data_IF_207095901766
#
_entry.id   IF_207095901766
#
_cell.length_a   1.000
_cell.length_b   1.000
_cell.length_c   1.000
_cell.angle_alpha   90.00
_cell.angle_beta   90.00
_cell.angle_gamma   90.00
#
_symmetry.space_group_name_H-M   'P 1'
#
loop_
_entity.id
_entity.type
_entity.pdbx_description
1 polymer ?
2 non-polymer ?
3 non-polymer ?
#
# COMPACT_ATOMS: atom_id res chain seq x y z
N UNK A 3 9.08 -10.39 17.61
CA UNK A 3 8.52 -11.74 17.77
C UNK A 3 7.33 -12.04 16.81
N UNK A 4 6.35 -11.12 16.54
CA UNK A 4 5.22 -11.48 15.65
C UNK A 4 5.58 -12.02 14.26
N UNK A 5 6.82 -11.75 13.78
CA UNK A 5 7.39 -12.19 12.50
C UNK A 5 7.45 -13.73 12.42
N UNK A 6 7.89 -14.39 13.52
CA UNK A 6 7.99 -15.85 13.63
C UNK A 6 6.61 -16.49 13.42
N UNK A 7 5.57 -15.91 14.05
CA UNK A 7 4.17 -16.32 13.96
C UNK A 7 3.65 -16.09 12.54
N UNK A 8 3.93 -14.89 11.98
CA UNK A 8 3.52 -14.50 10.63
C UNK A 8 4.08 -15.49 9.59
N UNK A 9 5.36 -15.87 9.71
CA UNK A 9 6.01 -16.83 8.82
C UNK A 9 5.51 -18.27 8.99
N UNK A 10 5.13 -18.65 10.24
CA UNK A 10 4.59 -19.96 10.54
C UNK A 10 3.21 -20.13 9.87
N UNK A 11 2.38 -19.06 9.95
CA UNK A 11 1.05 -19.02 9.32
C UNK A 11 1.18 -19.01 7.77
N UNK A 12 2.26 -18.42 7.22
CA UNK A 12 2.52 -18.45 5.78
C UNK A 12 2.68 -19.90 5.32
N UNK A 13 3.46 -20.72 6.09
CA UNK A 13 3.70 -22.14 5.81
C UNK A 13 2.37 -22.90 5.78
N UNK A 14 1.48 -22.59 6.75
CA UNK A 14 0.14 -23.16 6.89
C UNK A 14 -0.76 -22.81 5.69
N UNK A 15 -0.81 -21.50 5.30
CA UNK A 15 -1.61 -21.02 4.14
C UNK A 15 -1.09 -21.67 2.85
N UNK A 16 0.24 -21.62 2.63
CA UNK A 16 0.89 -22.19 1.45
C UNK A 16 0.55 -23.67 1.30
N UNK A 17 0.70 -24.45 2.39
CA UNK A 17 0.39 -25.87 2.33
C UNK A 17 -1.08 -26.12 2.03
N UNK A 18 -2.00 -25.34 2.61
CA UNK A 18 -3.42 -25.49 2.31
C UNK A 18 -3.71 -25.24 0.81
N UNK A 19 -3.18 -24.13 0.27
CA UNK A 19 -3.42 -23.71 -1.11
C UNK A 19 -2.91 -24.71 -2.09
N UNK A 20 -1.69 -25.17 -1.88
CA UNK A 20 -1.02 -26.14 -2.71
C UNK A 20 -1.66 -27.53 -2.64
N UNK A 21 -2.05 -27.99 -1.44
CA UNK A 21 -2.71 -29.26 -1.28
C UNK A 21 -4.10 -29.24 -1.92
N UNK A 22 -4.87 -28.15 -1.77
CA UNK A 22 -6.18 -27.93 -2.38
C UNK A 22 -6.08 -28.12 -3.91
N UNK A 23 -5.04 -27.55 -4.55
CA UNK A 23 -4.78 -27.72 -5.99
C UNK A 23 -4.49 -29.18 -6.36
N UNK A 24 -3.62 -29.83 -5.60
CA UNK A 24 -3.22 -31.21 -5.80
C UNK A 24 -4.41 -32.20 -5.65
N UNK A 25 -5.24 -31.98 -4.61
CA UNK A 25 -6.35 -32.86 -4.20
C UNK A 25 -7.71 -32.56 -4.77
N UNK A 26 -7.99 -31.28 -5.08
CA UNK A 26 -9.30 -30.87 -5.59
C UNK A 26 -9.25 -30.33 -7.01
N UNK A 27 -8.08 -29.83 -7.47
CA UNK A 27 -8.00 -29.23 -8.81
C UNK A 27 -7.15 -30.02 -9.79
N UNK A 28 -6.85 -31.29 -9.51
CA UNK A 28 -6.07 -32.18 -10.37
C UNK A 28 -4.70 -31.64 -10.73
N UNK A 29 -3.98 -31.01 -9.81
CA UNK A 29 -2.67 -30.47 -10.19
C UNK A 29 -1.56 -31.47 -10.04
N UNK A 30 -0.75 -31.60 -11.09
CA UNK A 30 0.42 -32.46 -11.11
C UNK A 30 1.54 -31.88 -10.23
N UNK A 31 2.41 -32.74 -9.64
CA UNK A 31 3.49 -32.24 -8.77
C UNK A 31 4.37 -31.12 -9.36
N UNK A 32 4.74 -31.22 -10.66
CA UNK A 32 5.57 -30.24 -11.37
C UNK A 32 5.00 -28.83 -11.28
N UNK A 33 3.69 -28.68 -11.57
CA UNK A 33 2.99 -27.41 -11.46
C UNK A 33 2.82 -26.95 -10.02
N UNK A 34 2.60 -27.90 -9.06
CA UNK A 34 2.47 -27.56 -7.64
C UNK A 34 3.78 -26.91 -7.16
N UNK A 35 4.93 -27.53 -7.51
CA UNK A 35 6.25 -27.01 -7.10
C UNK A 35 6.55 -25.64 -7.73
N UNK A 36 6.15 -25.49 -9.02
CA UNK A 36 6.28 -24.22 -9.75
C UNK A 36 5.49 -23.14 -9.03
N UNK A 37 4.28 -23.45 -8.53
CA UNK A 37 3.45 -22.50 -7.82
C UNK A 37 3.99 -22.17 -6.45
N UNK A 38 4.63 -23.14 -5.79
CA UNK A 38 5.27 -22.93 -4.46
C UNK A 38 6.38 -21.87 -4.60
N UNK A 39 7.26 -22.07 -5.60
CA UNK A 39 8.36 -21.18 -5.97
C UNK A 39 7.86 -19.78 -6.35
N UNK A 40 6.82 -19.68 -7.21
CA UNK A 40 6.22 -18.42 -7.64
C UNK A 40 5.66 -17.68 -6.44
N UNK A 41 4.96 -18.39 -5.52
CA UNK A 41 4.37 -17.78 -4.33
C UNK A 41 5.47 -17.22 -3.41
N UNK A 42 6.58 -17.96 -3.25
CA UNK A 42 7.73 -17.55 -2.44
C UNK A 42 8.40 -16.33 -3.05
N UNK A 43 8.63 -16.33 -4.39
CA UNK A 43 9.27 -15.23 -5.13
C UNK A 43 8.48 -13.94 -5.09
N UNK A 44 7.15 -14.03 -5.19
CA UNK A 44 6.29 -12.84 -5.19
C UNK A 44 5.82 -12.36 -3.81
N UNK A 45 5.66 -13.27 -2.84
CA UNK A 45 5.11 -12.94 -1.52
C UNK A 45 6.13 -12.73 -0.42
N UNK A 46 7.35 -13.21 -0.62
CA UNK A 46 8.41 -13.09 0.40
C UNK A 46 9.54 -12.17 -0.06
N UNK A 47 10.23 -11.58 0.91
CA UNK A 47 11.34 -10.69 0.61
C UNK A 47 11.17 -9.27 1.11
N UNK A 48 9.93 -8.80 1.16
CA UNK A 48 9.56 -7.46 1.61
C UNK A 48 9.66 -7.24 3.11
N UNK A 49 9.14 -6.11 3.60
CA UNK A 49 9.20 -5.81 5.03
C UNK A 49 7.95 -6.31 5.80
N UNK A 50 6.89 -6.68 5.07
CA UNK A 50 5.61 -7.19 5.62
C UNK A 50 4.91 -6.15 6.48
N UNK A 51 5.10 -4.86 6.13
CA UNK A 51 4.53 -3.74 6.89
C UNK A 51 3.03 -3.78 6.99
N UNK A 52 2.33 -4.03 5.87
CA UNK A 52 0.88 -4.11 5.84
C UNK A 52 0.37 -5.30 6.67
N UNK A 53 1.02 -6.46 6.48
CA UNK A 53 0.68 -7.69 7.20
C UNK A 53 0.89 -7.61 8.70
N UNK A 54 2.07 -7.15 9.13
CA UNK A 54 2.39 -7.00 10.54
C UNK A 54 1.47 -5.99 11.27
N UNK A 55 1.00 -4.92 10.55
CA UNK A 55 0.06 -3.91 11.08
C UNK A 55 -1.22 -4.58 11.58
N UNK A 56 -1.74 -5.59 10.83
CA UNK A 56 -2.94 -6.35 11.23
C UNK A 56 -2.72 -7.05 12.59
N UNK A 57 -1.56 -7.71 12.75
CA UNK A 57 -1.17 -8.42 13.97
C UNK A 57 -1.15 -7.45 15.15
N UNK A 58 -0.44 -6.31 14.99
CA UNK A 58 -0.31 -5.24 16.00
C UNK A 58 -1.65 -4.64 16.44
N UNK A 59 -2.62 -4.50 15.54
CA UNK A 59 -3.94 -3.96 15.87
C UNK A 59 -4.72 -4.97 16.75
N UNK A 60 -4.76 -6.25 16.34
CA UNK A 60 -5.46 -7.32 17.08
C UNK A 60 -4.96 -7.53 18.53
N UNK A 61 -3.63 -7.51 18.73
CA UNK A 61 -3.02 -7.72 20.04
C UNK A 61 -3.27 -6.53 21.00
N UNK A 62 -3.41 -5.31 20.44
CA UNK A 62 -3.73 -4.10 21.16
C UNK A 62 -5.20 -4.13 21.61
N UNK A 63 -6.08 -4.73 20.80
CA UNK A 63 -7.51 -4.80 21.09
C UNK A 63 -7.89 -5.92 22.08
N UNK A 64 -6.90 -6.77 22.48
CA UNK A 64 -7.07 -7.81 23.50
C UNK A 64 -7.07 -7.13 24.90
N UNK A 65 -6.48 -5.91 25.01
CA UNK A 65 -6.37 -5.12 26.24
C UNK A 65 -7.70 -4.52 26.72
N UNK A 66 -8.59 -4.18 25.77
CA UNK A 66 -9.90 -3.58 26.06
C UNK A 66 -11.07 -4.55 25.78
N UNK A 67 -11.91 -4.77 26.82
CA UNK A 67 -13.07 -5.67 26.84
C UNK A 67 -14.20 -5.19 25.93
N UNK A 76 -5.42 -15.31 27.45
CA UNK A 76 -6.76 -14.94 27.94
C UNK A 76 -7.77 -16.09 27.78
N UNK A 77 -7.60 -16.91 26.74
CA UNK A 77 -8.46 -18.05 26.46
C UNK A 77 -8.42 -18.53 25.01
N UNK A 78 -9.52 -19.19 24.60
CA UNK A 78 -9.69 -19.75 23.25
C UNK A 78 -9.88 -18.67 22.18
N UNK A 79 -10.41 -17.50 22.59
CA UNK A 79 -10.66 -16.36 21.72
C UNK A 79 -9.34 -15.68 21.29
N UNK A 80 -8.35 -15.55 22.22
CA UNK A 80 -7.03 -14.94 21.96
C UNK A 80 -6.29 -15.60 20.80
N UNK A 81 -6.02 -16.93 20.91
CA UNK A 81 -5.33 -17.77 19.93
C UNK A 81 -5.93 -17.60 18.52
N UNK A 82 -7.28 -17.59 18.46
CA UNK A 82 -8.10 -17.44 17.26
C UNK A 82 -7.90 -16.05 16.64
N UNK A 83 -8.03 -14.97 17.44
CA UNK A 83 -7.87 -13.59 16.99
C UNK A 83 -6.48 -13.38 16.36
N UNK A 84 -5.38 -13.81 17.04
CA UNK A 84 -4.00 -13.69 16.53
C UNK A 84 -3.76 -14.50 15.24
N UNK A 85 -4.37 -15.71 15.14
CA UNK A 85 -4.26 -16.53 13.92
C UNK A 85 -4.96 -15.81 12.76
N UNK A 86 -6.19 -15.29 13.01
CA UNK A 86 -7.03 -14.54 12.07
C UNK A 86 -6.30 -13.29 11.57
N UNK A 87 -5.57 -12.59 12.48
CA UNK A 87 -4.79 -11.40 12.20
C UNK A 87 -3.66 -11.73 11.19
N UNK A 88 -3.04 -12.91 11.35
CA UNK A 88 -1.96 -13.40 10.48
C UNK A 88 -2.48 -13.77 9.06
N UNK A 89 -3.69 -14.37 8.95
CA UNK A 89 -4.30 -14.76 7.67
C UNK A 89 -4.66 -13.48 6.89
N UNK A 90 -5.24 -12.48 7.60
CA UNK A 90 -5.59 -11.16 7.06
C UNK A 90 -4.36 -10.44 6.55
N UNK A 91 -3.28 -10.51 7.33
CA UNK A 91 -1.99 -9.97 6.98
C UNK A 91 -1.46 -10.56 5.68
N UNK A 92 -1.61 -11.89 5.50
CA UNK A 92 -1.17 -12.54 4.27
C UNK A 92 -2.08 -12.22 3.09
N UNK A 93 -3.38 -12.01 3.32
CA UNK A 93 -4.30 -11.57 2.27
C UNK A 93 -3.79 -10.23 1.67
N UNK A 94 -3.39 -9.25 2.54
CA UNK A 94 -2.86 -7.95 2.08
C UNK A 94 -1.50 -8.09 1.39
N UNK A 95 -0.60 -8.95 1.94
CA UNK A 95 0.72 -9.23 1.33
C UNK A 95 0.59 -9.91 -0.03
N UNK A 96 -0.40 -10.80 -0.21
CA UNK A 96 -0.66 -11.46 -1.50
C UNK A 96 -1.33 -10.48 -2.48
N UNK A 97 -2.18 -9.57 -1.98
CA UNK A 97 -2.84 -8.55 -2.80
C UNK A 97 -1.75 -7.60 -3.31
N UNK A 98 -0.76 -7.29 -2.45
CA UNK A 98 0.39 -6.45 -2.77
C UNK A 98 1.25 -7.18 -3.80
N UNK A 99 1.48 -8.49 -3.60
CA UNK A 99 2.18 -9.36 -4.56
C UNK A 99 1.48 -9.32 -5.96
N UNK A 100 0.13 -9.35 -5.96
CA UNK A 100 -0.71 -9.28 -7.17
C UNK A 100 -0.49 -7.94 -7.89
N UNK A 101 -0.51 -6.78 -7.15
CA UNK A 101 -0.25 -5.45 -7.70
C UNK A 101 1.14 -5.32 -8.29
N UNK A 102 2.17 -5.84 -7.57
CA UNK A 102 3.56 -5.80 -8.06
C UNK A 102 3.75 -6.54 -9.36
N UNK A 103 3.11 -7.76 -9.51
CA UNK A 103 3.15 -8.58 -10.72
C UNK A 103 2.50 -7.79 -11.84
N UNK A 104 1.30 -7.21 -11.58
CA UNK A 104 0.57 -6.39 -12.55
C UNK A 104 1.46 -5.21 -13.00
N UNK A 105 2.18 -4.56 -12.05
CA UNK A 105 3.09 -3.44 -12.37
C UNK A 105 4.27 -3.91 -13.23
N UNK A 106 4.79 -5.12 -12.96
CA UNK A 106 5.91 -5.74 -13.69
C UNK A 106 5.52 -6.11 -15.12
N UNK A 107 4.21 -6.37 -15.39
CA UNK A 107 3.70 -6.64 -16.74
C UNK A 107 3.87 -5.32 -17.54
N UNK A 108 3.76 -4.16 -16.85
CA UNK A 108 3.97 -2.84 -17.47
C UNK A 108 5.45 -2.56 -17.85
N UNK A 109 6.43 -3.30 -17.28
CA UNK A 109 7.86 -3.18 -17.64
C UNK A 109 8.04 -3.49 -19.16
N UNK A 110 7.97 -2.40 -19.98
CA UNK A 110 8.06 -2.41 -21.44
C UNK A 110 8.45 -1.01 -21.93
N UNK A 124 4.40 -15.64 -28.75
CA UNK A 124 3.95 -16.57 -27.70
C UNK A 124 4.91 -16.54 -26.49
N UNK A 125 5.05 -15.36 -25.90
CA UNK A 125 5.93 -15.13 -24.75
C UNK A 125 5.40 -15.79 -23.46
N UNK A 126 6.01 -16.93 -23.08
CA UNK A 126 5.63 -17.72 -21.90
C UNK A 126 5.86 -16.94 -20.57
N UNK A 127 6.81 -15.96 -20.53
CA UNK A 127 7.04 -15.17 -19.31
C UNK A 127 5.84 -14.25 -19.05
N UNK A 128 5.32 -13.59 -20.11
CA UNK A 128 4.16 -12.69 -20.06
C UNK A 128 2.90 -13.48 -19.73
N UNK A 129 2.74 -14.69 -20.34
CA UNK A 129 1.60 -15.58 -20.09
C UNK A 129 1.60 -15.94 -18.62
N UNK A 130 2.78 -16.30 -18.10
CA UNK A 130 2.94 -16.71 -16.72
C UNK A 130 2.75 -15.59 -15.74
N UNK A 131 3.23 -14.36 -16.05
CA UNK A 131 3.04 -13.18 -15.20
C UNK A 131 1.56 -12.83 -15.11
N UNK A 132 0.82 -12.80 -16.25
CA UNK A 132 -0.63 -12.58 -16.24
C UNK A 132 -1.32 -13.62 -15.33
N UNK A 133 -0.99 -14.89 -15.53
CA UNK A 133 -1.53 -16.00 -14.78
C UNK A 133 -1.22 -15.89 -13.30
N UNK A 134 0.06 -15.58 -12.94
CA UNK A 134 0.51 -15.35 -11.55
C UNK A 134 -0.34 -14.26 -10.89
N UNK A 135 -0.59 -13.17 -11.62
CA UNK A 135 -1.39 -12.05 -11.13
C UNK A 135 -2.78 -12.49 -10.72
N UNK A 136 -3.43 -13.26 -11.59
CA UNK A 136 -4.76 -13.84 -11.42
C UNK A 136 -4.85 -14.79 -10.25
N UNK A 137 -3.87 -15.71 -10.13
CA UNK A 137 -3.79 -16.70 -9.06
C UNK A 137 -3.57 -16.05 -7.71
N UNK A 138 -2.63 -15.10 -7.60
CA UNK A 138 -2.34 -14.36 -6.35
C UNK A 138 -3.58 -13.62 -5.82
N UNK A 139 -4.38 -13.02 -6.72
CA UNK A 139 -5.63 -12.39 -6.33
C UNK A 139 -6.63 -13.45 -5.85
N UNK A 140 -6.78 -14.55 -6.60
CA UNK A 140 -7.69 -15.64 -6.26
C UNK A 140 -7.30 -16.29 -4.93
N UNK A 141 -6.00 -16.34 -4.62
CA UNK A 141 -5.50 -16.92 -3.38
C UNK A 141 -5.92 -16.15 -2.15
N UNK A 142 -6.14 -14.80 -2.25
CA UNK A 142 -6.63 -13.98 -1.15
C UNK A 142 -8.04 -14.44 -0.79
N UNK A 143 -8.90 -14.69 -1.79
CA UNK A 143 -10.27 -15.17 -1.61
C UNK A 143 -10.27 -16.63 -1.08
N UNK A 144 -9.41 -17.51 -1.64
CA UNK A 144 -9.32 -18.91 -1.23
C UNK A 144 -8.93 -19.07 0.24
N UNK A 145 -7.90 -18.32 0.68
CA UNK A 145 -7.44 -18.40 2.07
C UNK A 145 -8.48 -17.83 3.05
N UNK A 146 -9.23 -16.78 2.64
CA UNK A 146 -10.28 -16.18 3.46
C UNK A 146 -11.46 -17.13 3.65
N UNK A 147 -12.01 -17.66 2.55
CA UNK A 147 -13.15 -18.60 2.50
C UNK A 147 -12.91 -19.88 3.33
N UNK A 148 -11.63 -20.31 3.42
CA UNK A 148 -11.23 -21.49 4.16
C UNK A 148 -11.04 -21.19 5.64
N UNK A 149 -10.06 -20.32 6.00
CA UNK A 149 -9.70 -20.00 7.37
C UNK A 149 -10.78 -19.27 8.18
N UNK A 150 -11.65 -18.51 7.50
CA UNK A 150 -12.74 -17.77 8.15
C UNK A 150 -14.13 -18.32 7.80
N UNK A 151 -14.19 -19.56 7.30
CA UNK A 151 -15.42 -20.26 6.85
C UNK A 151 -16.64 -20.14 7.79
N UNK A 152 -16.42 -20.30 9.11
CA UNK A 152 -17.48 -20.27 10.11
C UNK A 152 -17.63 -18.91 10.82
N UNK A 153 -16.74 -17.93 10.53
CA UNK A 153 -16.76 -16.60 11.15
C UNK A 153 -17.94 -15.76 10.65
N UNK A 154 -18.65 -15.02 11.54
CA UNK A 154 -19.76 -14.17 11.07
C UNK A 154 -19.30 -12.91 10.33
N UNK A 155 -18.00 -12.55 10.49
CA UNK A 155 -17.39 -11.39 9.85
C UNK A 155 -16.95 -11.65 8.39
N UNK A 156 -16.96 -12.93 7.94
CA UNK A 156 -16.50 -13.31 6.58
C UNK A 156 -17.11 -12.45 5.45
N UNK A 157 -18.45 -12.27 5.43
CA UNK A 157 -19.11 -11.48 4.38
C UNK A 157 -18.66 -10.02 4.34
N UNK A 158 -18.64 -9.35 5.51
CA UNK A 158 -18.20 -7.96 5.64
C UNK A 158 -16.72 -7.82 5.28
N UNK A 159 -15.87 -8.77 5.72
CA UNK A 159 -14.44 -8.77 5.43
C UNK A 159 -14.19 -8.85 3.92
N UNK A 160 -14.89 -9.78 3.21
CA UNK A 160 -14.79 -9.96 1.77
C UNK A 160 -15.20 -8.71 1.00
N UNK A 161 -16.32 -8.08 1.41
CA UNK A 161 -16.86 -6.87 0.77
C UNK A 161 -15.98 -5.65 1.00
N UNK A 162 -15.38 -5.49 2.20
CA UNK A 162 -14.45 -4.38 2.49
C UNK A 162 -13.13 -4.55 1.73
N UNK A 163 -12.63 -5.78 1.68
CA UNK A 163 -11.40 -6.15 0.96
C UNK A 163 -11.54 -5.88 -0.54
N UNK A 164 -12.65 -6.32 -1.14
CA UNK A 164 -12.93 -6.11 -2.57
C UNK A 164 -13.21 -4.66 -2.92
N UNK A 165 -13.76 -3.88 -1.98
CA UNK A 165 -14.03 -2.46 -2.22
C UNK A 165 -12.71 -1.71 -2.24
N UNK A 166 -11.74 -2.11 -1.37
CA UNK A 166 -10.40 -1.53 -1.29
C UNK A 166 -9.59 -1.89 -2.55
N UNK A 167 -9.76 -3.13 -3.04
CA UNK A 167 -9.14 -3.60 -4.26
C UNK A 167 -9.66 -2.78 -5.47
N UNK A 168 -10.99 -2.54 -5.56
CA UNK A 168 -11.60 -1.70 -6.61
C UNK A 168 -11.11 -0.29 -6.52
N UNK A 169 -11.02 0.27 -5.28
CA UNK A 169 -10.52 1.61 -4.98
C UNK A 169 -9.09 1.76 -5.53
N UNK A 170 -8.22 0.74 -5.35
CA UNK A 170 -6.83 0.75 -5.84
C UNK A 170 -6.77 0.78 -7.37
N UNK A 171 -7.64 0.03 -8.04
CA UNK A 171 -7.75 0.00 -9.51
C UNK A 171 -8.21 1.34 -10.01
N UNK A 172 -9.15 1.96 -9.30
CA UNK A 172 -9.60 3.34 -9.60
C UNK A 172 -8.47 4.34 -9.39
N UNK A 173 -7.69 4.15 -8.34
CA UNK A 173 -6.54 5.02 -8.03
C UNK A 173 -5.48 4.95 -9.09
N UNK A 174 -5.33 3.75 -9.67
CA UNK A 174 -4.40 3.44 -10.74
C UNK A 174 -4.83 4.15 -11.99
N UNK A 175 -6.14 4.17 -12.29
CA UNK A 175 -6.68 4.95 -13.42
C UNK A 175 -6.39 6.45 -13.23
N UNK A 176 -6.55 7.00 -12.01
CA UNK A 176 -6.29 8.43 -11.72
C UNK A 176 -4.85 8.78 -11.94
N UNK A 177 -3.95 7.85 -11.56
CA UNK A 177 -2.50 8.00 -11.68
C UNK A 177 -1.99 7.91 -13.11
N UNK A 178 -2.38 6.85 -13.80
CA UNK A 178 -1.98 6.50 -15.17
C UNK A 178 -2.45 7.53 -16.19
N UNK A 179 -3.56 8.22 -15.89
CA UNK A 179 -4.13 9.21 -16.80
C UNK A 179 -3.95 10.65 -16.31
N UNK A 180 -3.21 10.87 -15.20
CA UNK A 180 -2.96 12.20 -14.59
C UNK A 180 -2.41 13.24 -15.57
N UNK A 181 -1.55 12.79 -16.48
CA UNK A 181 -0.89 13.58 -17.51
C UNK A 181 -1.68 13.57 -18.85
N UNK A 182 -2.89 12.95 -18.87
CA UNK A 182 -3.75 12.84 -20.08
C UNK A 182 -5.19 13.37 -19.90
N UNK A 183 -5.90 13.58 -21.03
CA UNK A 183 -7.27 14.08 -21.12
C UNK A 183 -7.93 13.59 -22.41
N UNK A 198 -2.51 20.09 -20.41
CA UNK A 198 -2.10 18.74 -20.01
C UNK A 198 -1.85 18.69 -18.49
N UNK A 199 -1.41 19.85 -17.90
CA UNK A 199 -1.08 19.98 -16.46
C UNK A 199 -2.24 20.49 -15.60
N UNK A 200 -3.47 20.44 -16.14
CA UNK A 200 -4.71 20.83 -15.46
C UNK A 200 -4.97 19.99 -14.21
N UNK A 201 -4.57 18.71 -14.22
CA UNK A 201 -4.78 17.83 -13.08
C UNK A 201 -3.60 17.85 -12.12
N UNK A 202 -2.60 18.72 -12.37
CA UNK A 202 -1.43 18.87 -11.51
C UNK A 202 -1.75 19.88 -10.41
N UNK A 203 -2.61 19.45 -9.48
CA UNK A 203 -3.08 20.20 -8.34
C UNK A 203 -2.86 19.34 -7.10
N UNK A 204 -2.81 19.97 -5.92
CA UNK A 204 -2.62 19.30 -4.63
C UNK A 204 -3.84 18.42 -4.27
N UNK A 205 -5.05 18.90 -4.58
CA UNK A 205 -6.27 18.17 -4.30
C UNK A 205 -6.36 16.91 -5.18
N UNK A 206 -5.91 17.00 -6.46
CA UNK A 206 -5.88 15.83 -7.32
C UNK A 206 -4.74 14.89 -6.93
N UNK A 207 -3.62 15.45 -6.48
CA UNK A 207 -2.50 14.67 -5.98
C UNK A 207 -3.03 13.81 -4.81
N UNK A 208 -3.77 14.43 -3.87
CA UNK A 208 -4.39 13.81 -2.70
C UNK A 208 -5.42 12.74 -3.10
N UNK A 209 -6.11 12.93 -4.24
CA UNK A 209 -7.10 11.98 -4.74
C UNK A 209 -6.38 10.71 -5.20
N UNK A 210 -5.23 10.86 -5.93
CA UNK A 210 -4.41 9.76 -6.41
C UNK A 210 -3.88 9.01 -5.20
N UNK A 211 -3.26 9.71 -4.26
CA UNK A 211 -2.67 9.11 -3.05
C UNK A 211 -3.71 8.29 -2.26
N UNK A 212 -4.89 8.85 -2.01
CA UNK A 212 -5.96 8.24 -1.26
C UNK A 212 -6.38 6.87 -1.89
N UNK A 213 -6.73 6.90 -3.18
CA UNK A 213 -7.22 5.74 -3.90
C UNK A 213 -6.12 4.72 -4.27
N UNK A 214 -5.00 5.20 -4.87
CA UNK A 214 -3.89 4.36 -5.30
C UNK A 214 -3.12 3.71 -4.16
N UNK A 215 -2.84 4.47 -3.06
CA UNK A 215 -2.00 3.90 -2.02
C UNK A 215 -2.60 3.87 -0.58
N UNK A 216 -3.18 4.97 -0.08
CA UNK A 216 -3.68 5.12 1.31
C UNK A 216 -4.71 4.06 1.76
N UNK A 217 -5.76 3.77 0.95
CA UNK A 217 -6.78 2.76 1.30
C UNK A 217 -6.24 1.34 1.55
N UNK A 218 -5.37 0.81 0.66
CA UNK A 218 -4.91 -0.57 0.86
C UNK A 218 -3.67 -0.66 1.77
N UNK A 219 -2.84 0.40 1.83
CA UNK A 219 -1.62 0.38 2.63
C UNK A 219 -1.84 0.79 4.09
N UNK A 220 -2.71 1.80 4.34
CA UNK A 220 -2.96 2.29 5.70
C UNK A 220 -4.34 1.95 6.23
N UNK A 221 -5.42 2.21 5.48
CA UNK A 221 -6.76 1.95 6.00
C UNK A 221 -7.09 0.47 6.17
N UNK A 222 -6.91 -0.34 5.10
CA UNK A 222 -7.17 -1.78 5.08
C UNK A 222 -6.47 -2.56 6.20
N UNK A 223 -5.14 -2.47 6.46
CA UNK A 223 -4.56 -3.24 7.57
C UNK A 223 -5.20 -2.93 8.92
N UNK A 224 -5.49 -1.63 9.17
CA UNK A 224 -6.14 -1.15 10.39
C UNK A 224 -7.55 -1.70 10.54
N UNK A 225 -8.36 -1.67 9.45
CA UNK A 225 -9.74 -2.16 9.40
C UNK A 225 -9.79 -3.68 9.63
N UNK A 226 -8.88 -4.45 9.00
CA UNK A 226 -8.82 -5.91 9.15
C UNK A 226 -8.49 -6.32 10.58
N UNK A 227 -7.62 -5.58 11.25
CA UNK A 227 -7.27 -5.78 12.65
C UNK A 227 -8.45 -5.54 13.58
N UNK A 228 -9.37 -4.62 13.17
CA UNK A 228 -10.60 -4.27 13.89
C UNK A 228 -11.65 -5.34 13.68
N UNK A 229 -11.76 -5.86 12.43
CA UNK A 229 -12.74 -6.88 12.05
C UNK A 229 -12.49 -8.17 12.84
N UNK A 230 -11.25 -8.70 12.83
CA UNK A 230 -10.85 -9.93 13.52
C UNK A 230 -11.06 -9.83 15.04
N UNK A 231 -10.92 -8.61 15.60
CA UNK A 231 -11.09 -8.34 17.03
C UNK A 231 -12.56 -8.08 17.39
N UNK A 232 -13.46 -8.05 16.38
CA UNK A 232 -14.91 -7.78 16.49
C UNK A 232 -15.15 -6.43 17.18
N UNK A 233 -14.29 -5.45 16.86
CA UNK A 233 -14.32 -4.11 17.45
C UNK A 233 -14.49 -2.99 16.40
N UNK A 234 -15.03 -3.33 15.21
CA UNK A 234 -15.30 -2.40 14.11
C UNK A 234 -16.25 -1.23 14.48
N UNK A 235 -17.43 -1.44 15.15
CA UNK A 235 -18.27 -0.27 15.44
C UNK A 235 -17.83 0.58 16.65
N UNK A 236 -16.81 0.12 17.41
CA UNK A 236 -16.28 0.81 18.61
C UNK A 236 -15.31 1.95 18.31
N UNK A 237 -15.01 2.20 17.01
CA UNK A 237 -14.07 3.24 16.57
C UNK A 237 -14.76 4.28 15.69
N UNK A 238 -14.24 5.53 15.74
CA UNK A 238 -14.72 6.61 14.89
C UNK A 238 -14.02 6.40 13.54
N UNK A 239 -14.78 5.92 12.54
CA UNK A 239 -14.26 5.62 11.21
C UNK A 239 -13.74 6.87 10.49
N UNK A 240 -14.38 8.02 10.72
CA UNK A 240 -14.01 9.30 10.14
C UNK A 240 -12.59 9.72 10.46
N UNK A 241 -12.22 9.69 11.75
CA UNK A 241 -10.88 10.03 12.25
C UNK A 241 -9.85 9.01 11.75
N UNK A 242 -10.24 7.70 11.73
CA UNK A 242 -9.41 6.60 11.26
C UNK A 242 -9.07 6.78 9.78
N UNK A 243 -10.10 7.00 8.92
CA UNK A 243 -9.97 7.23 7.49
C UNK A 243 -9.06 8.43 7.27
N UNK A 244 -9.31 9.55 8.00
CA UNK A 244 -8.53 10.79 7.92
C UNK A 244 -7.07 10.52 8.28
N UNK A 245 -6.82 9.73 9.32
CA UNK A 245 -5.47 9.35 9.73
C UNK A 245 -4.77 8.53 8.64
N UNK A 246 -5.47 7.56 8.05
CA UNK A 246 -4.94 6.70 6.98
C UNK A 246 -4.56 7.52 5.75
N UNK A 247 -5.43 8.49 5.36
CA UNK A 247 -5.19 9.39 4.24
C UNK A 247 -4.00 10.30 4.50
N UNK A 248 -3.84 10.79 5.75
CA UNK A 248 -2.75 11.67 6.13
C UNK A 248 -1.40 10.97 6.16
N UNK A 249 -1.35 9.77 6.74
CA UNK A 249 -0.15 8.93 6.78
C UNK A 249 0.29 8.54 5.34
N UNK A 250 -0.69 8.25 4.47
CA UNK A 250 -0.47 7.96 3.05
C UNK A 250 0.13 9.15 2.33
N UNK A 251 -0.42 10.33 2.57
CA UNK A 251 0.05 11.62 2.02
C UNK A 251 1.50 11.96 2.51
N UNK A 252 1.77 11.79 3.81
CA UNK A 252 3.11 11.96 4.38
C UNK A 252 4.11 11.04 3.66
N UNK A 253 3.80 9.73 3.57
CA UNK A 253 4.64 8.73 2.92
C UNK A 253 4.88 9.05 1.45
N UNK A 254 3.82 9.41 0.69
CA UNK A 254 3.94 9.68 -0.74
C UNK A 254 4.80 10.88 -1.08
N UNK A 255 4.70 11.95 -0.29
CA UNK A 255 5.49 13.18 -0.47
C UNK A 255 6.97 12.84 -0.30
N UNK A 256 7.29 12.08 0.76
CA UNK A 256 8.64 11.63 1.06
C UNK A 256 9.15 10.72 -0.07
N UNK A 257 8.31 9.76 -0.53
CA UNK A 257 8.62 8.83 -1.62
C UNK A 257 8.89 9.53 -2.94
N UNK A 258 8.10 10.59 -3.26
CA UNK A 258 8.19 11.40 -4.48
C UNK A 258 9.48 12.19 -4.50
N UNK A 259 9.88 12.75 -3.33
CA UNK A 259 11.09 13.55 -3.13
C UNK A 259 12.31 12.64 -3.31
N UNK A 260 12.26 11.44 -2.72
CA UNK A 260 13.34 10.45 -2.84
C UNK A 260 13.46 9.92 -4.26
N UNK A 261 12.34 9.79 -4.98
CA UNK A 261 12.31 9.33 -6.37
C UNK A 261 13.14 10.27 -7.27
N UNK A 262 13.17 11.55 -6.93
CA UNK A 262 13.92 12.56 -7.68
C UNK A 262 15.37 12.75 -7.18
N UNK A 263 15.55 12.94 -5.86
CA UNK A 263 16.83 13.31 -5.26
C UNK A 263 17.70 12.18 -4.65
N UNK A 264 17.11 11.04 -4.28
CA UNK A 264 17.90 9.94 -3.70
C UNK A 264 18.78 9.33 -4.79
N UNK A 265 20.15 9.40 -4.65
CA UNK A 265 21.07 8.87 -5.69
C UNK A 265 20.73 7.45 -6.21
N UNK A 266 20.96 7.19 -7.54
CA UNK A 266 20.55 5.93 -8.19
C UNK A 266 20.61 4.61 -7.39
N UNK A 267 21.60 3.73 -7.65
CA UNK A 267 21.77 2.45 -6.94
C UNK A 267 22.69 2.61 -5.74
N UNK A 268 23.09 3.88 -5.47
CA UNK A 268 23.93 4.29 -4.35
C UNK A 268 23.09 4.19 -3.07
N UNK A 269 21.95 4.95 -3.00
CA UNK A 269 21.02 5.01 -1.87
C UNK A 269 19.59 4.44 -2.17
N UNK A 270 19.42 3.67 -3.25
CA UNK A 270 18.11 3.10 -3.56
C UNK A 270 17.90 2.31 -4.84
N UNK A 271 16.81 2.68 -5.58
CA UNK A 271 16.36 2.09 -6.85
C UNK A 271 16.28 3.17 -7.97
N UNK A 272 15.71 2.83 -9.15
CA UNK A 272 15.64 3.78 -10.26
C UNK A 272 14.39 4.65 -10.14
N UNK A 273 14.60 5.98 -10.06
CA UNK A 273 13.54 6.97 -9.99
C UNK A 273 13.23 7.47 -11.39
N UNK A 274 11.95 7.34 -11.81
CA UNK A 274 11.50 7.71 -13.15
C UNK A 274 10.28 8.64 -13.22
N UNK A 275 9.85 9.24 -12.09
CA UNK A 275 8.67 10.12 -12.07
C UNK A 275 8.76 11.26 -13.09
N UNK A 276 9.96 11.88 -13.24
CA UNK A 276 10.15 12.98 -14.19
C UNK A 276 9.89 12.49 -15.63
N UNK A 277 10.62 11.42 -16.04
CA UNK A 277 10.50 10.76 -17.36
C UNK A 277 9.06 10.31 -17.65
N UNK A 278 8.40 9.70 -16.65
CA UNK A 278 7.03 9.19 -16.75
C UNK A 278 5.96 10.27 -16.68
N UNK A 279 6.37 11.55 -16.41
CA UNK A 279 5.50 12.72 -16.27
C UNK A 279 4.42 12.51 -15.22
N UNK A 280 4.83 11.96 -14.06
CA UNK A 280 3.92 11.70 -12.95
C UNK A 280 3.48 12.97 -12.23
N UNK A 281 2.25 12.92 -11.71
CA UNK A 281 1.68 13.99 -10.93
C UNK A 281 2.27 13.83 -9.53
N UNK A 282 3.56 14.20 -9.36
CA UNK A 282 4.25 14.10 -8.07
C UNK A 282 4.08 15.37 -7.23
N UNK A 283 4.33 15.26 -5.92
CA UNK A 283 4.25 16.37 -5.00
C UNK A 283 5.20 17.47 -5.44
N UNK A 284 6.40 17.10 -5.93
CA UNK A 284 7.39 18.07 -6.41
C UNK A 284 6.84 18.88 -7.58
N UNK A 285 6.20 18.19 -8.55
CA UNK A 285 5.61 18.81 -9.74
C UNK A 285 4.48 19.80 -9.41
N UNK A 286 3.51 19.43 -8.55
CA UNK A 286 2.37 20.27 -8.16
C UNK A 286 2.81 21.48 -7.29
N UNK A 287 3.82 21.28 -6.42
CA UNK A 287 4.36 22.36 -5.57
C UNK A 287 5.18 23.32 -6.40
N UNK A 288 5.96 22.81 -7.36
CA UNK A 288 6.77 23.63 -8.24
C UNK A 288 5.85 24.51 -9.07
N UNK A 289 4.78 23.97 -9.64
CA UNK A 289 3.88 24.74 -10.50
C UNK A 289 3.16 25.91 -9.79
N UNK A 290 3.00 25.84 -8.47
CA UNK A 290 2.37 26.87 -7.67
C UNK A 290 3.37 27.97 -7.20
N UNK A 291 4.67 27.64 -7.20
CA UNK A 291 5.78 28.48 -6.74
C UNK A 291 6.62 29.06 -7.91
N UNK A 292 6.52 28.49 -9.11
CA UNK A 292 7.30 28.91 -10.27
C UNK A 292 6.73 30.11 -10.99
N UNK A 293 7.60 30.90 -11.66
CA UNK A 293 7.23 32.04 -12.48
C UNK A 293 6.70 31.51 -13.83
N UNK A 294 6.01 32.35 -14.62
CA UNK A 294 5.46 32.00 -15.94
C UNK A 294 6.51 31.33 -16.86
N UNK A 295 7.72 31.91 -16.94
CA UNK A 295 8.86 31.46 -17.73
C UNK A 295 9.43 30.14 -17.21
N UNK A 296 9.50 29.98 -15.86
CA UNK A 296 9.95 28.72 -15.23
C UNK A 296 8.94 27.59 -15.49
N UNK A 297 7.62 27.91 -15.45
CA UNK A 297 6.51 26.98 -15.72
C UNK A 297 6.63 26.51 -17.17
N UNK A 298 6.89 27.46 -18.08
CA UNK A 298 7.09 27.21 -19.51
C UNK A 298 8.30 26.28 -19.71
N UNK A 299 9.40 26.51 -18.94
CA UNK A 299 10.64 25.71 -18.96
C UNK A 299 10.38 24.31 -18.40
N UNK A 300 9.54 24.21 -17.35
CA UNK A 300 9.16 22.94 -16.75
C UNK A 300 8.34 22.10 -17.73
N UNK A 301 7.35 22.74 -18.40
CA UNK A 301 6.46 22.09 -19.37
C UNK A 301 7.22 21.55 -20.59
N UNK A 302 8.25 22.26 -21.05
CA UNK A 302 9.06 21.85 -22.20
C UNK A 302 10.05 20.72 -21.88
N UNK A 303 10.38 20.51 -20.59
CA UNK A 303 11.36 19.49 -20.16
C UNK A 303 10.79 18.28 -19.41
N UNK A 304 9.57 18.39 -18.88
CA UNK A 304 8.94 17.28 -18.13
C UNK A 304 8.43 16.18 -19.06
N UNK A 305 8.44 14.94 -18.57
CA UNK A 305 7.94 13.78 -19.29
C UNK A 305 8.79 13.29 -20.43
N UNK A 306 10.12 13.51 -20.34
CA UNK A 306 11.07 13.07 -21.36
C UNK A 306 12.13 12.14 -20.77
N UNK A 307 12.53 11.14 -21.57
CA UNK A 307 13.58 10.18 -21.19
C UNK A 307 14.98 10.76 -21.24
N UNK A 308 15.16 11.84 -22.04
CA UNK A 308 16.43 12.55 -22.22
C UNK A 308 17.03 13.05 -20.89
N UNK A 309 18.23 12.55 -20.57
CA UNK A 309 19.01 12.82 -19.37
C UNK A 309 19.16 14.30 -18.99
N UNK A 310 19.39 15.18 -19.98
CA UNK A 310 19.56 16.62 -19.79
C UNK A 310 18.25 17.35 -19.44
N UNK A 311 17.11 16.87 -19.98
CA UNK A 311 15.79 17.43 -19.69
C UNK A 311 15.40 17.08 -18.25
N UNK A 312 15.71 15.84 -17.80
CA UNK A 312 15.49 15.35 -16.43
C UNK A 312 16.33 16.19 -15.44
N UNK A 313 17.60 16.45 -15.80
CA UNK A 313 18.52 17.27 -15.02
C UNK A 313 18.05 18.71 -14.95
N UNK A 314 17.45 19.25 -16.04
CA UNK A 314 16.90 20.62 -16.06
C UNK A 314 15.75 20.72 -15.04
N UNK A 315 14.90 19.66 -14.96
CA UNK A 315 13.76 19.57 -14.03
C UNK A 315 14.30 19.55 -12.59
N UNK A 316 15.32 18.72 -12.31
CA UNK A 316 15.97 18.62 -11.00
C UNK A 316 16.54 19.98 -10.56
N UNK A 317 17.21 20.71 -11.50
CA UNK A 317 17.76 22.05 -11.30
C UNK A 317 16.62 23.03 -10.95
N UNK A 318 15.47 22.93 -11.66
CA UNK A 318 14.30 23.77 -11.41
C UNK A 318 13.75 23.57 -10.00
N UNK A 319 13.63 22.30 -9.55
CA UNK A 319 13.17 21.97 -8.19
C UNK A 319 14.09 22.56 -7.10
N UNK A 320 15.42 22.41 -7.30
CA UNK A 320 16.50 22.91 -6.42
C UNK A 320 16.44 24.42 -6.30
N UNK A 321 16.39 25.12 -7.47
CA UNK A 321 16.33 26.58 -7.57
C UNK A 321 15.05 27.16 -7.00
N UNK A 322 13.94 26.40 -7.03
CA UNK A 322 12.65 26.84 -6.50
C UNK A 322 12.55 26.68 -4.97
N UNK A 323 13.61 26.12 -4.33
CA UNK A 323 13.71 25.90 -2.88
C UNK A 323 12.55 25.03 -2.38
N UNK A 324 12.28 23.96 -3.13
CA UNK A 324 11.21 23.02 -2.83
C UNK A 324 11.53 22.22 -1.58
N UNK A 325 12.84 22.06 -1.26
CA UNK A 325 13.33 21.31 -0.08
C UNK A 325 12.99 22.08 1.22
N UNK A 326 12.74 23.36 1.08
CA UNK A 326 12.33 24.19 2.21
C UNK A 326 10.89 23.85 2.49
N UNK A 327 10.08 23.87 1.42
CA UNK A 327 8.65 23.58 1.39
C UNK A 327 8.35 22.15 1.82
N UNK A 328 9.20 21.18 1.41
CA UNK A 328 9.08 19.75 1.75
C UNK A 328 9.08 19.53 3.26
N UNK A 329 10.09 20.09 3.96
CA UNK A 329 10.29 20.00 5.41
C UNK A 329 9.03 20.50 6.14
N UNK A 330 8.56 21.71 5.78
CA UNK A 330 7.37 22.34 6.38
C UNK A 330 6.08 21.60 6.08
N UNK A 331 5.91 21.08 4.84
CA UNK A 331 4.71 20.31 4.44
C UNK A 331 4.53 19.07 5.29
N UNK A 332 5.63 18.31 5.45
CA UNK A 332 5.71 17.09 6.24
C UNK A 332 5.47 17.34 7.73
N UNK A 333 6.10 18.41 8.29
CA UNK A 333 5.98 18.82 9.69
C UNK A 333 4.51 19.16 10.03
N UNK A 334 3.79 19.85 9.10
CA UNK A 334 2.38 20.23 9.27
C UNK A 334 1.50 19.00 9.26
N UNK A 335 1.78 18.03 8.35
CA UNK A 335 1.04 16.77 8.23
C UNK A 335 1.26 15.97 9.51
N UNK A 336 2.52 15.91 10.02
CA UNK A 336 2.89 15.20 11.24
C UNK A 336 2.11 15.72 12.45
N UNK A 337 1.97 17.06 12.58
CA UNK A 337 1.21 17.72 13.63
C UNK A 337 -0.26 17.30 13.59
N UNK A 338 -0.86 17.20 12.37
CA UNK A 338 -2.24 16.77 12.13
C UNK A 338 -2.45 15.30 12.53
N UNK A 339 -1.46 14.43 12.24
CA UNK A 339 -1.48 13.00 12.56
C UNK A 339 -1.51 12.82 14.08
N UNK A 340 -0.53 13.45 14.78
CA UNK A 340 -0.36 13.45 16.23
C UNK A 340 -1.62 13.94 16.98
N UNK A 341 -2.34 14.90 16.39
CA UNK A 341 -3.57 15.47 16.95
C UNK A 341 -4.77 14.54 16.80
N UNK A 342 -4.92 13.91 15.61
CA UNK A 342 -6.03 12.97 15.32
C UNK A 342 -5.95 11.66 16.12
N UNK A 343 -4.72 11.18 16.45
CA UNK A 343 -4.50 9.99 17.28
C UNK A 343 -5.09 10.25 18.69
N UNK A 344 -4.94 11.49 19.22
CA UNK A 344 -5.48 11.90 20.52
C UNK A 344 -7.02 11.86 20.55
N UNK A 345 -7.67 12.36 19.48
CA UNK A 345 -9.13 12.32 19.34
C UNK A 345 -9.64 10.85 19.29
N UNK A 346 -8.86 9.96 18.63
CA UNK A 346 -9.14 8.53 18.51
C UNK A 346 -8.97 7.81 19.84
N UNK A 347 -7.94 8.21 20.64
CA UNK A 347 -7.60 7.66 21.95
C UNK A 347 -8.70 7.88 22.98
N UNK A 348 -9.49 8.97 22.84
CA UNK A 348 -10.59 9.32 23.75
C UNK A 348 -11.70 8.26 23.83
N UNK A 349 -11.95 7.56 22.71
CA UNK A 349 -12.99 6.53 22.61
C UNK A 349 -12.44 5.14 22.25
N UNK A 350 -11.24 5.08 21.64
CA UNK A 350 -10.55 3.85 21.25
C UNK A 350 -9.07 3.92 21.68
N UNK A 351 -8.75 3.63 22.98
CA UNK A 351 -7.36 3.80 23.46
C UNK A 351 -6.35 2.78 22.90
N UNK A 352 -6.65 1.48 23.02
CA UNK A 352 -5.79 0.42 22.52
C UNK A 352 -5.45 0.56 21.05
N UNK A 353 -6.48 0.94 20.25
CA UNK A 353 -6.40 1.15 18.80
C UNK A 353 -5.45 2.29 18.43
N UNK A 354 -5.53 3.41 19.17
CA UNK A 354 -4.69 4.60 18.98
C UNK A 354 -3.17 4.32 19.11
N UNK A 355 -2.78 3.41 20.03
CA UNK A 355 -1.39 3.00 20.24
C UNK A 355 -0.90 2.14 19.05
N UNK A 356 -1.80 1.36 18.43
CA UNK A 356 -1.43 0.57 17.23
C UNK A 356 -1.31 1.51 16.02
N UNK A 357 -2.14 2.59 15.97
CA UNK A 357 -2.11 3.60 14.91
C UNK A 357 -0.82 4.43 15.08
N UNK A 358 -0.33 4.56 16.33
CA UNK A 358 0.90 5.27 16.68
C UNK A 358 2.14 4.54 16.15
N UNK A 359 2.22 3.19 16.38
CA UNK A 359 3.30 2.33 15.89
C UNK A 359 3.34 2.28 14.34
N UNK A 360 2.14 2.23 13.67
CA UNK A 360 2.04 2.28 12.21
C UNK A 360 2.63 3.59 11.69
N UNK A 361 2.30 4.70 12.38
CA UNK A 361 2.82 6.04 12.11
C UNK A 361 4.33 6.14 12.33
N UNK A 362 4.82 5.56 13.42
CA UNK A 362 6.26 5.51 13.73
C UNK A 362 7.07 4.86 12.62
N UNK A 363 6.48 3.82 11.94
CA UNK A 363 7.07 3.12 10.81
C UNK A 363 7.18 4.01 9.56
N UNK A 364 6.25 5.00 9.41
CA UNK A 364 6.18 5.97 8.30
C UNK A 364 7.07 7.19 8.56
N UNK A 365 6.98 7.76 9.78
CA UNK A 365 7.71 8.94 10.25
C UNK A 365 9.18 8.61 10.51
#
# INVERSE_FOLDING_TARGET
GPMPMQMFMQVYDEIQMFLLEELELKFDMDPNRVRYLRKMMDTTCLGGKYNRGLTVIDVAESLLSLSPNNNGEEDDGARRKRVLHDACVCGWMIEFLQAHYLVEDDIMDNSVTRRGKPCWYRHPDVTVQCAINDGLLLKSWTHMMAMHFFADRPFLQDLLCRFNRVDYTTAVGQLYDVTSMFDSNKLDPDVSQPTTTDFAEFTLSNYKRIVKYKTAYYTYLLPLVMGLIVSEALPTVDMGVTEELAMLMGEYFQVQDDVMDCFTPPERLGKVGTDIQDAKCSWLAVTFLAKASSAQVAEFKANYGSGDSEKVATVRRLYEEADLQGDYVAYEAAVAEQVKELIEKLRLCSPGFAASVETLWGKTYKRQK
#
